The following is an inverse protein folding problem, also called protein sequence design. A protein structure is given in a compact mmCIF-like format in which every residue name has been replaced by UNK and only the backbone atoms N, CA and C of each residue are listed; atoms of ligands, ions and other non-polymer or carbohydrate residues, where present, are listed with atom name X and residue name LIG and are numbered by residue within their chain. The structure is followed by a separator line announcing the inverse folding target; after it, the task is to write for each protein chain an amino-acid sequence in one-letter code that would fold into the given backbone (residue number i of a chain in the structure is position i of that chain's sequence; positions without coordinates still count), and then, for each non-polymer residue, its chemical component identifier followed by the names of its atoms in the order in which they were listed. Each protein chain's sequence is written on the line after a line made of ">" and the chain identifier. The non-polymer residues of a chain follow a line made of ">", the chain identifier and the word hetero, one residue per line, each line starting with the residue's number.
data_IF_063509279763
#
_entry.id   IF_063509279763
#
_cell.length_a   1.000
_cell.length_b   1.000
_cell.length_c   1.000
_cell.angle_alpha   90.00
_cell.angle_beta   90.00
_cell.angle_gamma   90.00
#
_symmetry.space_group_name_H-M   'P 1'
#
loop_
_entity.id
_entity.type
_entity.pdbx_description
1 polymer ?
#
# COMPACT_ATOMS: atom_id res chain seq x y z
N UNK A 1 -16.50 -0.44 -2.19
CA UNK A 1 -15.76 0.75 -2.74
C UNK A 1 -14.72 0.62 -3.38
N UNK A 2 -14.90 0.37 -5.02
CA UNK A 2 -13.76 0.65 -5.87
C UNK A 2 -12.67 1.24 -5.57
N UNK A 3 -11.23 0.88 -5.75
CA UNK A 3 -10.16 1.55 -5.42
C UNK A 3 -10.33 2.94 -6.37
N UNK A 4 -9.54 4.20 -6.31
CA UNK A 4 -9.65 5.12 -6.89
C UNK A 4 -8.18 4.64 -7.89
N UNK A 5 -8.42 5.23 -9.08
CA UNK A 5 -7.40 5.17 -9.93
C UNK A 5 -5.61 5.53 -9.31
N UNK A 6 -5.85 6.40 -8.89
CA UNK A 6 -4.57 6.86 -8.09
C UNK A 6 -4.01 5.52 -6.96
N UNK A 7 -5.09 5.39 -6.61
CA UNK A 7 -4.57 4.14 -5.21
C UNK A 7 -4.16 2.93 -5.40
N UNK A 8 -5.33 2.32 -7.17
CA UNK A 8 -4.66 1.30 -7.69
C UNK A 8 -2.93 1.32 -8.65
N UNK A 9 -2.97 2.53 -8.99
CA UNK A 9 -1.38 3.03 -9.87
C UNK A 9 -0.15 2.78 -8.47
N UNK A 10 -0.71 3.14 -7.04
CA UNK A 10 0.37 2.99 -6.12
C UNK A 10 0.64 1.97 -5.30
N UNK A 11 -0.49 0.97 -5.87
CA UNK A 11 -0.93 -0.57 -5.29
C UNK A 11 0.24 -1.57 -5.98
N UNK A 12 0.04 -1.08 -7.03
CA UNK A 12 0.91 -1.43 -8.10
C UNK A 12 2.10 -1.30 -8.45
N UNK A 13 2.49 0.19 -7.93
CA UNK A 13 3.91 0.46 -8.03
C UNK A 13 4.65 -0.49 -6.61
N UNK A 14 3.87 -0.33 -5.53
CA UNK A 14 4.66 -1.00 -4.71
C UNK A 14 4.66 -2.41 -4.70
N UNK A 15 3.77 -3.25 -5.36
CA UNK A 15 3.85 -4.50 -5.97
C UNK A 15 5.23 -4.78 -6.43
N UNK A 16 5.33 -3.67 -7.77
CA UNK A 16 6.94 -4.02 -9.28
C UNK A 16 7.62 -3.73 -8.28
N UNK A 17 7.78 -2.72 -7.03
CA UNK A 17 9.08 -2.84 -6.19
C UNK A 17 9.26 -3.91 -5.21
N UNK A 18 8.60 -4.42 -5.04
CA UNK A 18 8.60 -6.06 -3.92
C UNK A 18 9.19 -7.03 -4.96
N UNK A 19 9.23 -6.74 -6.52
CA UNK A 19 9.48 -7.43 -7.36
C UNK A 19 10.98 -7.24 -8.11
N UNK A 20 11.40 -6.32 -7.39
CA UNK A 20 12.49 -6.12 -8.10
C UNK A 20 14.03 -5.98 -7.52
N UNK A 21 15.24 -6.84 -8.58
CA UNK A 21 15.87 -7.21 -8.19
C UNK A 21 16.79 -5.84 -7.74
N UNK A 22 17.76 -6.72 -6.69
CA UNK A 22 18.76 -5.99 -6.19
C UNK A 22 19.68 -5.46 -7.42
N UNK A 23 20.37 -3.85 -6.60
CA UNK A 23 20.82 -3.40 -8.01
C UNK A 23 21.61 -2.03 -7.06
N UNK A 24 22.87 -1.96 -7.58
CA UNK A 24 24.06 -0.67 -6.99
C UNK A 24 23.78 -1.37 -5.33
N UNK A 25 23.63 0.06 -4.59
CA UNK A 25 23.74 0.02 -3.27
C UNK A 25 22.75 -1.23 -2.35
N UNK A 26 21.92 -2.03 -3.50
CA UNK A 26 21.20 -3.17 -2.96
C UNK A 26 22.18 -4.28 -2.62
N UNK A 27 23.51 -4.48 -3.25
CA UNK A 27 24.00 -5.74 -3.67
C UNK A 27 24.43 -6.14 -2.11
N UNK A 28 25.07 -5.12 -1.60
CA UNK A 28 25.50 -5.91 -0.20
C UNK A 28 24.27 -5.82 1.28
N UNK A 29 22.96 -5.61 1.02
CA UNK A 29 22.06 -5.95 1.73
C UNK A 29 21.62 -7.58 1.70
N UNK A 30 21.63 -7.75 3.04
CA UNK A 30 21.26 -9.81 3.05
C UNK A 30 19.87 -9.51 2.77
N UNK A 31 19.64 -11.14 1.93
CA UNK A 31 18.37 -11.67 1.40
C UNK A 31 17.42 -11.12 2.27
N UNK A 32 17.05 -11.70 3.50
CA UNK A 32 16.77 -11.52 4.81
C UNK A 32 15.84 -9.95 4.80
N UNK A 33 16.38 -8.75 4.90
CA UNK A 33 16.29 -7.82 4.88
C UNK A 33 15.43 -7.25 3.52
N UNK A 34 15.62 -8.09 2.29
CA UNK A 34 15.08 -7.25 1.00
C UNK A 34 13.84 -8.11 1.23
N UNK A 35 13.74 -9.23 2.00
CA UNK A 35 12.53 -10.32 1.67
C UNK A 35 11.60 -9.58 2.65
N UNK A 36 12.08 -9.07 3.66
CA UNK A 36 11.56 -8.36 4.36
C UNK A 36 10.26 -6.98 4.14
N UNK A 37 11.49 -6.01 3.23
CA UNK A 37 10.83 -5.26 2.82
C UNK A 37 9.87 -5.82 1.51
N UNK A 38 10.23 -6.46 1.04
CA UNK A 38 9.22 -6.61 -0.21
C UNK A 38 7.64 -7.71 0.32
N UNK A 39 7.78 -8.31 1.82
CA UNK A 39 6.59 -8.25 2.52
C UNK A 39 5.81 -6.87 2.66
N UNK A 40 6.59 -6.08 3.56
CA UNK A 40 5.90 -5.07 3.54
C UNK A 40 5.50 -4.22 2.98
N UNK A 41 6.23 -4.12 1.58
CA UNK A 41 5.80 -3.12 0.35
C UNK A 41 4.57 -4.20 -0.05
N UNK A 42 4.30 -4.86 -0.30
CA UNK A 42 3.15 -6.00 -0.66
C UNK A 42 1.87 -5.91 0.54
N UNK A 43 1.83 -5.96 1.39
CA UNK A 43 1.03 -5.22 2.98
C UNK A 43 -0.09 -4.26 2.33
N UNK A 44 1.11 -2.63 2.57
CA UNK A 44 0.96 -1.58 2.10
C UNK A 44 -0.04 -1.66 1.04
N UNK A 45 0.47 -2.08 0.14
CA UNK A 45 -0.51 -2.56 -1.27
C UNK A 45 -1.94 -3.03 -1.36
N UNK A 46 -2.01 -3.61 0.05
CA UNK A 46 -3.06 -4.35 0.41
C UNK A 46 -4.24 -3.93 1.07
N UNK A 47 -3.24 -3.01 1.67
CA UNK A 47 -3.93 -2.23 2.76
C UNK A 47 -4.62 -0.81 2.21
N UNK A 48 -3.87 -0.54 1.23
CA UNK A 48 -4.09 1.19 0.08
C UNK A 48 -5.82 0.43 -0.70
N UNK A 49 -5.92 -0.88 -1.55
CA UNK A 49 -6.76 -1.21 -1.71
C UNK A 49 -8.03 -1.75 -0.36
N UNK A 50 -7.88 -2.35 0.76
CA UNK A 50 -8.83 -2.30 1.70
C UNK A 50 -9.02 -1.01 2.32
N UNK A 51 -8.56 -0.16 1.47
CA UNK A 51 -9.45 1.74 2.60
C UNK A 51 -8.60 1.82 3.90
N UNK A 52 -8.11 1.44 4.27
CA UNK A 52 -7.41 1.30 5.73
C UNK A 52 -6.52 2.72 5.75
N UNK A 53 -6.20 3.27 4.66
CA UNK A 53 -5.47 4.55 4.99
C UNK A 53 -6.42 5.83 4.94
N UNK A 54 -7.77 5.61 5.23
CA UNK A 54 -9.12 6.10 5.08
C UNK A 54 -9.01 6.51 6.61
N UNK A 55 -9.68 7.75 7.42
CA UNK A 55 -10.00 7.51 8.57
C UNK A 55 -11.05 6.53 8.61
N UNK A 56 -11.31 6.25 9.91
CA UNK A 56 -12.64 5.00 10.15
C UNK A 56 -13.70 6.43 10.01
N UNK A 57 -15.24 5.87 8.97
CA UNK A 57 -15.61 6.81 8.25
C UNK A 57 -16.56 7.78 9.41
N UNK A 58 -15.90 8.72 10.57
CA UNK A 58 -16.68 9.63 11.52
C UNK A 58 -17.37 10.85 10.63
N UNK A 59 -18.72 10.37 9.53
CA UNK A 59 -19.31 11.56 9.27
C UNK A 59 -20.91 10.79 8.68
N UNK A 60 -21.05 10.04 8.90
CA UNK A 60 -22.38 9.26 8.31
C UNK A 60 -23.78 9.51 9.62
N UNK A 61 -24.08 11.13 10.23
CA UNK A 61 -24.93 11.59 10.93
C UNK A 61 -24.68 12.88 10.89
N UNK A 62 -25.16 13.38 9.88
CA UNK A 62 -25.79 14.36 9.49
C UNK A 62 -27.42 14.19 9.19
N UNK A 63 -28.46 13.90 10.25
CA UNK A 63 -29.51 13.53 10.13
C UNK A 63 -30.05 15.42 9.60
N UNK A 64 -30.32 15.68 8.89
CA UNK A 64 -31.60 16.71 8.52
C UNK A 64 -32.65 16.69 9.25
N UNK A 65 -32.60 17.22 10.41
CA UNK A 65 -33.50 17.55 11.31
C UNK A 65 -34.66 18.77 10.76
N UNK A 66 -35.66 18.28 9.55
CA UNK A 66 -36.86 19.15 9.67
C UNK A 66 -37.73 19.60 10.88
#
# INVERSE_FOLDING_TARGET
>A
MKPCPIIEACAAYLETQADARKSGAGLDVPSAETDFAAIRLRAVAADLRAGLHLPDNQGGQNETHD
#
